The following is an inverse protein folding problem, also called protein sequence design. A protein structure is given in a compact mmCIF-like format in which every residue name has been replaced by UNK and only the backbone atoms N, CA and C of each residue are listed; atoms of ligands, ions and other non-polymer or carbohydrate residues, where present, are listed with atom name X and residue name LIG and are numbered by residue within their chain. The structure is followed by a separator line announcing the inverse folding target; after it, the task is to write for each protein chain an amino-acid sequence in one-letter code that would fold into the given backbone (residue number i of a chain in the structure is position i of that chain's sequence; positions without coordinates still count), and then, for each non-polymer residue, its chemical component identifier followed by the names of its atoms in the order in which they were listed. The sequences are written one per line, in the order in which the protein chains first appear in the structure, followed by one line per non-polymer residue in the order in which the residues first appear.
data_IF_037806599509
#
_entry.id   IF_037806599509
#
_cell.length_a   1.000
_cell.length_b   1.000
_cell.length_c   1.000
_cell.angle_alpha   90.00
_cell.angle_beta   90.00
_cell.angle_gamma   90.00
#
_symmetry.space_group_name_H-M   'P 1'
#
loop_
_entity.id
_entity.type
_entity.pdbx_description
1 polymer ?
#
# COMPACT_ATOMS: atom_id res chain seq x y z
N UNK A 1 -48.79 0.95 6.77
CA UNK A 1 -47.26 2.21 7.29
C UNK A 1 -46.88 0.97 7.68
N UNK A 2 -45.80 1.30 7.34
CA UNK A 2 -44.18 0.27 7.59
C UNK A 2 -43.10 1.03 6.72
N UNK A 3 -42.37 1.50 7.60
CA UNK A 3 -40.90 2.43 7.29
C UNK A 3 -39.86 1.66 6.72
N UNK A 4 -39.56 2.37 5.45
CA UNK A 4 -38.44 1.63 4.60
C UNK A 4 -37.42 1.88 5.76
N UNK A 5 -36.26 1.48 5.92
CA UNK A 5 -35.30 1.36 6.49
C UNK A 5 -34.63 1.87 5.26
N UNK A 6 -34.30 2.84 5.05
CA UNK A 6 -33.12 3.33 4.04
C UNK A 6 -31.88 3.00 4.66
N UNK A 7 -31.25 1.72 4.08
CA UNK A 7 -30.39 1.76 4.30
C UNK A 7 -28.99 2.80 3.31
N UNK A 8 -28.34 3.62 4.32
CA UNK A 8 -27.72 4.81 3.43
C UNK A 8 -26.62 4.02 2.52
N UNK A 9 -26.46 4.49 1.56
CA UNK A 9 -25.85 4.07 0.35
C UNK A 9 -24.18 4.13 0.27
N UNK A 10 -24.13 3.13 0.90
CA UNK A 10 -21.94 3.24 0.98
C UNK A 10 -21.06 4.01 0.00
N UNK A 11 -20.64 4.83 0.93
CA UNK A 11 -19.57 5.71 -0.06
C UNK A 11 -18.67 5.35 -1.45
N UNK A 12 -19.29 5.33 -2.27
CA UNK A 12 -19.31 4.18 -3.35
C UNK A 12 -17.70 4.67 -4.32
N UNK A 13 -17.14 5.18 -3.30
CA UNK A 13 -15.64 5.34 -4.10
C UNK A 13 -14.53 4.32 -3.46
N UNK A 14 -14.15 3.52 -3.77
CA UNK A 14 -12.99 2.33 -3.97
C UNK A 14 -11.97 3.44 -3.11
N UNK A 15 -11.98 2.93 -1.73
CA UNK A 15 -10.66 3.32 -0.88
C UNK A 15 -8.94 3.75 -2.40
N UNK A 16 -8.61 4.71 -2.34
CA UNK A 16 -7.24 4.64 -2.82
C UNK A 16 -6.33 4.25 -1.75
N UNK A 17 -5.49 3.10 -1.80
CA UNK A 17 -4.35 1.69 -1.34
C UNK A 17 -2.99 2.63 -1.57
N UNK A 18 -2.48 2.51 -0.75
CA UNK A 18 -0.80 2.91 -1.25
C UNK A 18 -0.15 1.89 -0.19
N UNK A 19 0.70 1.17 -1.08
CA UNK A 19 1.96 0.29 -0.79
C UNK A 19 3.01 1.02 -1.13
N UNK A 20 4.01 1.58 0.38
CA UNK A 20 5.28 1.93 0.71
C UNK A 20 6.47 1.06 0.62
N UNK A 21 7.46 1.03 0.09
CA UNK A 21 8.57 -0.41 0.30
C UNK A 21 9.61 0.19 1.30
N UNK A 22 10.18 -0.05 2.31
CA UNK A 22 10.92 0.23 3.46
C UNK A 22 12.61 0.44 2.44
N UNK A 23 13.18 1.10 3.45
CA UNK A 23 15.02 1.16 2.92
C UNK A 23 15.63 -0.29 3.32
N UNK A 24 16.46 -0.54 2.91
CA UNK A 24 17.36 -1.44 3.13
C UNK A 24 17.77 -1.82 4.87
N UNK A 25 17.69 -0.68 5.62
CA UNK A 25 17.67 -0.90 7.35
C UNK A 25 16.30 -0.83 7.63
N UNK A 26 14.98 -0.99 6.96
CA UNK A 26 13.93 -0.33 7.30
C UNK A 26 13.19 -1.88 7.44
N UNK A 27 11.76 -1.58 8.24
CA UNK A 27 11.11 -2.75 8.10
C UNK A 27 9.34 -1.81 7.66
N UNK A 28 8.31 -3.21 7.75
CA UNK A 28 7.04 -2.44 7.55
C UNK A 28 6.91 -1.99 9.16
N UNK A 29 7.43 -2.28 10.43
CA UNK A 29 6.52 -1.68 11.57
C UNK A 29 7.14 -0.18 11.21
N UNK A 30 8.23 0.07 10.56
CA UNK A 30 8.91 1.57 10.65
C UNK A 30 8.05 2.43 9.67
N UNK A 31 7.71 1.69 8.39
CA UNK A 31 6.73 2.28 7.49
C UNK A 31 5.00 2.84 7.89
N UNK A 32 4.44 2.08 8.42
CA UNK A 32 3.48 1.89 9.55
C UNK A 32 3.25 3.02 10.28
N UNK A 33 4.43 2.87 11.12
CA UNK A 33 4.54 4.12 11.92
C UNK A 33 4.78 5.40 11.54
N UNK A 34 5.24 5.44 10.27
CA UNK A 34 5.68 7.15 9.58
C UNK A 34 4.28 7.07 8.55
N UNK A 35 3.79 6.31 8.15
CA UNK A 35 2.96 6.85 7.23
C UNK A 35 1.59 6.37 7.41
N UNK A 36 0.99 5.45 8.36
CA UNK A 36 -0.39 5.23 8.32
C UNK A 36 -1.32 6.65 8.80
N UNK A 37 -0.75 7.45 9.82
CA UNK A 37 -1.55 8.20 10.11
C UNK A 37 -1.38 9.49 8.81
N UNK A 38 -0.75 9.99 8.62
CA UNK A 38 -0.86 10.95 7.11
C UNK A 38 -1.42 10.51 6.15
N UNK A 39 -1.47 9.06 5.94
CA UNK A 39 -2.27 8.86 5.09
C UNK A 39 -3.65 8.61 5.25
N UNK A 40 -4.26 8.15 6.18
CA UNK A 40 -5.31 7.95 6.91
C UNK A 40 -5.75 9.54 6.91
N UNK A 41 -5.23 10.26 7.16
CA UNK A 41 -6.07 12.23 7.30
C UNK A 41 -5.84 12.11 5.55
N UNK A 42 -5.86 11.66 5.02
CA UNK A 42 -5.97 12.07 2.89
C UNK A 42 -6.66 11.17 2.69
N UNK A 43 -7.56 9.91 3.26
CA UNK A 43 -8.29 8.74 2.71
C UNK A 43 -7.69 7.95 1.91
N UNK A 44 -6.62 7.98 2.17
CA UNK A 44 -5.55 6.52 1.55
C UNK A 44 -5.34 5.26 2.88
N UNK A 45 -5.37 4.31 2.24
CA UNK A 45 -5.10 3.43 3.08
C UNK A 45 -4.03 2.65 2.55
N UNK A 46 -3.40 2.07 3.92
CA UNK A 46 -1.67 1.50 3.79
C UNK A 46 -2.00 0.29 3.72
N UNK A 47 -1.15 -0.30 2.95
CA UNK A 47 -1.79 -1.59 2.81
C UNK A 47 -0.22 -2.27 3.21
N UNK A 48 -0.42 -3.88 4.16
CA UNK A 48 0.44 -4.33 4.02
C UNK A 48 0.40 -5.55 3.24
N UNK A 49 -0.41 -5.76 2.13
CA UNK A 49 -0.50 -7.02 1.53
C UNK A 49 0.56 -6.98 0.88
N UNK A 50 0.75 -8.67 0.57
CA UNK A 50 1.70 -8.97 -0.40
C UNK A 50 3.46 -8.39 -0.21
N UNK A 51 3.23 -7.92 1.36
CA UNK A 51 5.04 -7.68 1.37
C UNK A 51 5.72 -9.12 2.02
N UNK A 52 6.92 -9.59 1.45
CA UNK A 52 7.41 -10.34 1.34
C UNK A 52 8.76 -10.66 2.77
N UNK A 53 8.75 -9.84 3.50
CA UNK A 53 9.38 -9.91 5.24
C UNK A 53 10.87 -9.09 5.04
N UNK A 54 11.40 -8.71 5.69
CA UNK A 54 12.82 -8.57 5.47
C UNK A 54 13.67 -9.68 5.67
N UNK A 55 13.19 -10.82 5.89
CA UNK A 55 14.04 -11.65 6.77
C UNK A 55 14.72 -12.43 5.12
N UNK A 56 14.66 -12.54 3.79
CA UNK A 56 15.48 -13.47 3.19
C UNK A 56 16.41 -13.51 2.63
N UNK A 57 17.67 -13.87 2.25
CA UNK A 57 18.54 -12.98 1.37
C UNK A 57 18.48 -13.43 0.45
N UNK A 58 19.05 -12.15 -0.30
CA UNK A 58 19.18 -12.23 -1.48
C UNK A 58 17.68 -11.90 -2.52
N UNK A 59 17.96 -11.11 -3.31
CA UNK A 59 16.74 -10.49 -4.19
C UNK A 59 16.28 -9.37 -3.61
N UNK A 60 16.35 -8.59 -3.06
CA UNK A 60 15.74 -7.15 -2.32
C UNK A 60 14.35 -6.78 -3.39
N UNK A 61 14.75 -6.28 -4.71
CA UNK A 61 14.23 -5.66 -5.47
C UNK A 61 13.56 -6.22 -6.34
N UNK A 62 13.69 -7.82 -6.69
CA UNK A 62 12.84 -8.61 -7.39
C UNK A 62 11.37 -9.05 -6.22
N UNK A 63 11.73 -9.28 -5.00
CA UNK A 63 10.87 -9.02 -3.95
C UNK A 63 9.97 -7.87 -3.55
N UNK A 64 10.62 -6.56 -3.95
CA UNK A 64 9.79 -5.57 -3.85
C UNK A 64 8.90 -5.42 -5.30
N UNK A 65 9.53 -5.49 -6.23
CA UNK A 65 8.87 -5.45 -7.41
C UNK A 65 7.29 -6.43 -7.53
N UNK A 66 7.79 -7.48 -7.26
CA UNK A 66 6.55 -9.02 -7.08
C UNK A 66 5.54 -8.62 -5.93
N UNK A 67 5.88 -7.67 -4.99
CA UNK A 67 5.11 -6.66 -3.87
C UNK A 67 4.38 -6.03 -4.67
N UNK A 68 4.75 -4.98 -5.18
CA UNK A 68 4.07 -4.12 -6.08
C UNK A 68 2.85 -4.91 -6.84
N UNK A 69 3.46 -5.83 -8.11
CA UNK A 69 2.90 -6.61 -9.21
C UNK A 69 1.74 -7.19 -7.95
N UNK A 70 1.90 -7.79 -7.02
CA UNK A 70 0.63 -8.38 -6.35
C UNK A 70 -0.74 -7.22 -5.56
N UNK A 71 0.32 -6.21 -5.42
CA UNK A 71 -0.79 -4.92 -5.06
C UNK A 71 -1.60 -4.44 -6.14
N UNK A 72 -0.77 -4.72 -7.67
CA UNK A 72 -1.34 -3.86 -8.59
C UNK A 72 -2.57 -4.90 -8.95
N UNK A 73 -2.19 -6.81 -9.10
CA UNK A 73 -3.34 -7.13 -9.41
C UNK A 73 -4.51 -6.56 -9.03
N UNK A 74 -4.77 -6.13 -7.60
CA UNK A 74 -5.98 -5.53 -7.20
C UNK A 74 -7.12 -4.36 -7.84
N UNK A 75 -7.99 -4.92 -7.56
CA UNK A 75 -9.24 -4.13 -8.27
C UNK A 75 -8.81 -2.17 -7.42
N UNK A 76 -8.71 -1.24 -8.64
CA UNK A 76 -9.00 0.32 -8.34
C UNK A 76 -7.82 1.05 -7.57
N UNK A 77 -7.70 2.02 -7.50
CA UNK A 77 -6.73 3.49 -7.63
C UNK A 77 -5.62 2.66 -6.54
N UNK A 78 -4.20 2.75 -6.96
CA UNK A 78 -3.01 2.65 -6.24
C UNK A 78 -2.20 3.36 -6.56
N UNK A 79 -1.95 3.88 -4.90
CA UNK A 79 -0.19 4.52 -5.13
C UNK A 79 0.88 3.99 -4.21
N UNK A 80 2.08 4.13 -5.05
CA UNK A 80 3.13 3.21 -4.38
C UNK A 80 4.55 4.46 -4.38
N UNK A 81 4.88 3.80 -3.62
CA UNK A 81 6.26 4.32 -3.22
C UNK A 81 6.91 4.31 -2.10
N UNK A 82 8.10 4.82 -1.39
CA UNK A 82 8.87 3.97 -0.72
C UNK A 82 9.53 5.38 0.23
N UNK A 83 11.32 4.74 0.74
CA UNK A 83 12.05 5.19 1.25
C UNK A 83 13.28 4.94 0.74
N UNK A 84 14.18 5.50 0.36
CA UNK A 84 15.63 5.32 -0.18
C UNK A 84 15.59 4.69 -1.59
N UNK A 85 16.32 3.04 -0.87
CA UNK A 85 16.26 1.96 -2.20
C UNK A 85 14.56 1.83 -2.60
N UNK A 86 13.80 1.47 -1.63
CA UNK A 86 12.31 1.43 -1.82
C UNK A 86 11.36 2.33 -2.67
N UNK A 87 12.00 3.69 -2.50
CA UNK A 87 11.18 4.84 -3.31
C UNK A 87 11.91 4.72 -4.68
N UNK A 88 13.11 3.87 -4.92
CA UNK A 88 13.75 4.05 -6.14
C UNK A 88 13.15 2.64 -6.68
N UNK A 89 12.81 1.53 -6.64
CA UNK A 89 11.99 0.38 -6.99
C UNK A 89 10.64 0.78 -7.10
N UNK A 90 9.97 1.67 -6.25
CA UNK A 90 8.70 1.85 -6.68
C UNK A 90 8.22 2.96 -7.99
N UNK A 91 9.28 4.06 -7.63
CA UNK A 91 9.79 5.07 -9.29
C UNK A 91 9.95 4.11 -10.39
N UNK A 92 10.68 3.21 -10.61
CA UNK A 92 11.17 2.48 -11.58
C UNK A 92 10.31 1.72 -12.29
N UNK A 93 9.10 1.08 -11.50
CA UNK A 93 8.29 0.47 -11.35
C UNK A 93 6.89 1.01 -11.73
N UNK A 94 6.53 2.32 -11.47
CA UNK A 94 5.39 3.09 -12.31
C UNK A 94 5.81 3.59 -13.56
N UNK A 95 7.02 3.96 -13.69
CA UNK A 95 7.19 4.41 -15.09
C UNK A 95 6.73 3.45 -16.41
#
# INVERSE_FOLDING_TARGET
MTARRSAGRPDSRTPIRAVLLPGSGSDLRFVFGAFSRPLALVGVELSARGWPGSRRAGGLVERYRAALDAAAAQDGPLVVGGISVGAHVAAQWAA
#
